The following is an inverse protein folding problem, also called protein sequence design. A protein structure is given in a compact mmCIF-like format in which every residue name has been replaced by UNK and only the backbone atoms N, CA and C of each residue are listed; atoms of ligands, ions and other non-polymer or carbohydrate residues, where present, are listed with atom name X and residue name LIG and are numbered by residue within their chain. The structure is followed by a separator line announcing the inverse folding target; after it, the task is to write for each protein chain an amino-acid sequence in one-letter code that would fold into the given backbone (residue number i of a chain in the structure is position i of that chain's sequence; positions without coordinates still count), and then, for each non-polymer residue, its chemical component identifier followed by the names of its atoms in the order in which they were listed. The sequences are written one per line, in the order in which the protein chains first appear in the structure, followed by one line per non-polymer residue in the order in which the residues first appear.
data_IF_947992972121
#
_entry.id   IF_947992972121
#
_cell.length_a   1.000
_cell.length_b   1.000
_cell.length_c   1.000
_cell.angle_alpha   90.00
_cell.angle_beta   90.00
_cell.angle_gamma   90.00
#
_symmetry.space_group_name_H-M   'P 1'
#
loop_
_entity.id
_entity.type
_entity.pdbx_description
1 polymer ?
#
# COMPACT_ATOMS: atom_id res chain seq x y z
N UNK A 1 -8.80 -4.74 -5.30
CA UNK A 1 -8.80 -5.59 -6.59
C UNK A 1 -8.97 -4.65 -7.04
N UNK A 2 -9.16 -3.18 -7.94
CA UNK A 2 -8.97 -2.31 -8.92
C UNK A 2 -8.07 -2.22 -9.09
N UNK A 3 -7.13 -2.26 -8.24
CA UNK A 3 -5.14 -1.57 -8.52
C UNK A 3 -4.73 -2.82 -8.55
N UNK A 4 -4.52 -4.10 -8.56
CA UNK A 4 -4.25 -5.39 -9.36
C UNK A 4 -4.68 -5.26 -10.39
N UNK A 5 -6.09 -5.35 -10.95
CA UNK A 5 -6.91 -4.92 -12.38
C UNK A 5 -5.79 -4.43 -13.06
N UNK A 6 -5.45 -3.09 -12.37
CA UNK A 6 -5.14 -2.09 -13.68
C UNK A 6 -3.53 -2.08 -13.90
N UNK A 7 -3.05 -2.84 -12.90
CA UNK A 7 -1.39 -2.56 -13.04
C UNK A 7 -1.25 -4.26 -13.81
N UNK A 8 -2.08 -4.96 -13.28
CA UNK A 8 -1.62 -6.46 -14.21
C UNK A 8 -2.28 -6.94 -15.39
N UNK A 9 -3.35 -6.78 -15.16
CA UNK A 9 -4.68 -7.00 -15.77
C UNK A 9 -5.19 -6.29 -16.98
N UNK A 10 -5.22 -5.12 -16.81
CA UNK A 10 -5.58 -4.15 -17.52
C UNK A 10 -4.04 -3.84 -18.87
N UNK A 11 -4.59 -3.43 -20.12
CA UNK A 11 -3.69 -2.40 -21.17
C UNK A 11 -2.94 -1.28 -20.68
N UNK A 12 -4.04 -0.98 -19.52
CA UNK A 12 -3.69 0.83 -19.14
C UNK A 12 -2.23 1.28 -18.81
N UNK A 13 -1.52 -0.15 -18.32
CA UNK A 13 0.16 0.13 -17.47
C UNK A 13 1.01 -0.68 -18.80
N UNK A 14 0.41 -1.50 -19.49
CA UNK A 14 1.07 -2.44 -20.14
C UNK A 14 2.28 -2.04 -21.31
N UNK A 15 3.40 -2.84 -21.67
CA UNK A 15 4.43 -2.25 -22.46
C UNK A 15 4.47 -2.12 -23.87
N UNK A 16 3.11 -1.28 -24.03
CA UNK A 16 2.77 -0.86 -25.48
C UNK A 16 3.68 0.09 -26.17
N UNK A 17 4.01 -0.02 -27.42
CA UNK A 17 4.94 0.86 -28.08
C UNK A 17 4.42 2.61 -28.40
N UNK A 18 3.06 2.38 -28.21
CA UNK A 18 2.06 3.72 -28.99
C UNK A 18 1.60 4.27 -27.77
N UNK A 19 1.60 4.02 -26.63
CA UNK A 19 0.65 4.62 -25.70
C UNK A 19 1.03 5.57 -24.38
N UNK A 20 2.15 5.86 -25.55
CA UNK A 20 2.93 7.27 -24.52
C UNK A 20 3.68 7.05 -23.31
N UNK A 21 4.05 8.04 -22.33
CA UNK A 21 4.67 7.78 -21.05
C UNK A 21 4.36 7.23 -20.36
N UNK A 22 4.28 5.96 -19.91
CA UNK A 22 3.59 4.94 -18.52
C UNK A 22 3.07 5.96 -17.43
N UNK A 23 4.10 7.14 -16.96
CA UNK A 23 3.80 8.06 -16.18
C UNK A 23 2.78 8.91 -16.15
N UNK A 24 1.95 9.31 -17.26
CA UNK A 24 1.55 10.22 -17.75
C UNK A 24 0.00 9.16 -18.23
N UNK A 25 0.01 8.09 -18.14
CA UNK A 25 -1.02 7.40 -18.06
C UNK A 25 -2.55 7.49 -17.55
N UNK A 26 -3.72 7.68 -17.72
CA UNK A 26 -4.46 7.59 -16.42
C UNK A 26 -6.14 7.33 -17.95
N UNK A 27 -6.89 6.63 -17.32
CA UNK A 27 -8.21 7.00 -17.67
C UNK A 27 -9.47 7.41 -16.85
N UNK A 28 -10.86 7.55 -17.05
CA UNK A 28 -11.62 8.02 -16.21
C UNK A 28 -12.20 7.28 -15.12
N UNK A 29 -11.82 5.58 -15.84
CA UNK A 29 -11.99 4.80 -14.44
C UNK A 29 -11.16 4.81 -13.54
N UNK A 30 -9.47 4.69 -13.62
CA UNK A 30 -8.96 4.48 -12.91
C UNK A 30 -8.48 5.72 -11.70
N UNK A 31 -9.04 7.37 -12.44
CA UNK A 31 -9.19 7.91 -11.97
C UNK A 31 -10.51 8.38 -10.88
N UNK A 32 -11.38 7.70 -11.12
CA UNK A 32 -12.67 7.50 -10.71
C UNK A 32 -11.67 6.51 -9.45
N UNK A 33 -11.51 5.21 -9.21
CA UNK A 33 -11.27 4.52 -8.36
C UNK A 33 -9.98 5.13 -7.28
N UNK A 34 -9.00 5.91 -8.03
CA UNK A 34 -8.37 6.72 -6.86
C UNK A 34 -9.15 7.92 -6.58
N UNK A 35 -10.22 8.11 -6.85
CA UNK A 35 -11.16 9.51 -5.96
C UNK A 35 -11.88 8.49 -4.90
N UNK A 36 -12.39 7.10 -5.18
CA UNK A 36 -12.72 6.61 -4.37
C UNK A 36 -11.71 6.33 -3.20
N UNK A 37 -10.35 6.02 -3.57
CA UNK A 37 -9.33 5.78 -2.79
C UNK A 37 -8.65 7.12 -1.33
N UNK A 38 -8.86 8.46 -2.11
CA UNK A 38 -8.99 9.48 -1.67
C UNK A 38 -9.71 9.96 -1.00
N UNK A 39 -10.85 9.61 -0.96
CA UNK A 39 -12.12 9.74 0.37
C UNK A 39 -12.03 8.80 1.47
N UNK A 40 -11.82 7.57 0.90
CA UNK A 40 -11.47 6.33 1.92
C UNK A 40 -9.81 6.92 2.96
N UNK A 41 -8.79 7.05 2.58
CA UNK A 41 -8.05 7.59 2.85
C UNK A 41 -8.63 9.00 3.90
N UNK A 42 -8.98 9.51 3.71
CA UNK A 42 -9.52 11.19 4.42
C UNK A 42 -10.32 10.81 5.61
N UNK A 43 -11.15 9.40 5.59
CA UNK A 43 -12.73 9.17 6.46
C UNK A 43 -10.90 8.26 7.27
N UNK A 44 -10.16 7.37 6.65
CA UNK A 44 -9.26 6.87 7.65
C UNK A 44 -8.36 7.77 8.51
N UNK A 45 -8.20 8.72 8.45
CA UNK A 45 -6.86 9.94 8.70
C UNK A 45 -8.25 10.44 9.79
N UNK A 46 -8.81 11.08 9.27
CA UNK A 46 -10.02 11.78 10.07
C UNK A 46 -10.37 10.71 11.42
N UNK A 47 -10.72 9.46 11.60
CA UNK A 47 -11.04 8.42 12.76
C UNK A 47 -9.82 8.34 12.95
N UNK A 48 -8.41 7.98 12.92
CA UNK A 48 -7.19 7.97 13.44
C UNK A 48 -6.63 8.85 14.15
N UNK A 49 -6.88 10.67 13.84
CA UNK A 49 -6.78 11.56 14.53
C UNK A 49 -7.81 11.71 15.72
N UNK A 50 -9.04 11.69 15.48
CA UNK A 50 -9.84 11.48 16.27
C UNK A 50 -9.92 10.57 17.77
N UNK A 51 -9.66 10.01 17.15
CA UNK A 51 -9.33 8.13 18.51
C UNK A 51 -8.32 8.38 18.58
N UNK A 52 -7.30 9.08 18.72
CA UNK A 52 -5.34 9.16 18.69
C UNK A 52 -5.24 9.08 20.55
N UNK A 53 -4.96 8.07 21.00
CA UNK A 53 -3.68 6.95 20.17
C UNK A 53 -4.19 6.11 19.98
N UNK A 54 -5.57 5.62 20.31
CA UNK A 54 -5.91 4.32 20.57
C UNK A 54 -6.29 3.85 19.51
N UNK A 55 -6.11 4.55 18.22
CA UNK A 55 -6.15 3.04 16.48
C UNK A 55 -4.75 2.97 16.23
N UNK A 56 -3.74 3.55 16.84
CA UNK A 56 -2.20 3.35 16.73
C UNK A 56 -1.46 4.64 16.97
N UNK A 57 0.03 4.71 16.86
CA UNK A 57 0.75 5.63 16.95
C UNK A 57 0.87 6.62 15.73
N UNK A 58 2.03 7.65 15.97
CA UNK A 58 2.13 8.52 14.73
C UNK A 58 2.66 7.95 13.82
N UNK A 59 3.16 6.74 13.52
CA UNK A 59 3.36 6.14 12.15
C UNK A 59 2.10 6.00 11.40
N UNK A 60 1.09 5.53 12.25
CA UNK A 60 -0.28 5.48 11.39
C UNK A 60 -0.76 6.76 10.77
N UNK A 61 -0.82 7.98 11.66
CA UNK A 61 -0.68 9.53 11.01
C UNK A 61 0.03 9.43 9.51
N UNK A 62 1.41 9.40 10.08
CA UNK A 62 2.49 9.88 8.95
C UNK A 62 2.41 8.66 7.47
N UNK A 63 1.64 7.37 7.72
CA UNK A 63 1.75 7.00 6.65
C UNK A 63 -0.09 7.38 5.84
N UNK A 64 -1.17 7.63 6.65
CA UNK A 64 -2.02 7.42 5.83
C UNK A 64 -2.25 9.51 4.75
N UNK A 65 -1.08 10.38 6.28
CA UNK A 65 -1.45 11.49 5.38
C UNK A 65 -0.45 11.38 4.28
N UNK A 66 1.02 10.78 4.07
CA UNK A 66 1.98 11.16 2.81
C UNK A 66 0.78 10.34 1.56
N UNK A 67 0.49 9.37 2.08
CA UNK A 67 -0.32 8.53 0.97
C UNK A 67 -1.48 9.12 0.62
N UNK A 68 -2.27 9.70 1.66
CA UNK A 68 -3.64 10.80 0.85
C UNK A 68 -2.74 12.05 -0.31
N UNK A 69 -1.70 12.04 0.11
CA UNK A 69 -1.33 12.84 -0.83
C UNK A 69 -0.50 12.90 -2.27
N UNK A 70 0.05 11.70 -2.03
CA UNK A 70 0.07 10.73 -3.24
C UNK A 70 -0.88 10.57 -4.07
N UNK A 71 -1.93 10.24 -3.56
CA UNK A 71 -3.19 9.02 -4.20
C UNK A 71 -3.88 10.02 -4.37
N UNK A 72 -4.27 11.84 -4.02
CA UNK A 72 -5.21 12.73 -4.36
C UNK A 72 -4.43 13.62 -5.61
N UNK A 73 -2.93 13.90 -5.31
CA UNK A 73 -2.41 14.24 -6.37
C UNK A 73 -2.33 12.94 -7.91
N UNK A 74 -2.14 11.74 -7.47
CA UNK A 74 -2.22 11.40 -8.97
C UNK A 74 -3.58 11.17 -9.50
N UNK A 75 -4.58 11.32 -8.82
CA UNK A 75 -5.75 11.73 -9.30
C UNK A 75 -5.99 13.15 -9.86
N UNK A 76 -5.54 13.99 -8.84
CA UNK A 76 -5.99 15.42 -9.95
C UNK A 76 -5.35 15.57 -10.97
N UNK A 77 -4.35 15.28 -11.24
CA UNK A 77 -3.21 15.36 -12.48
C UNK A 77 -3.30 14.16 -12.97
N UNK A 78 -3.44 13.03 -13.19
CA UNK A 78 -3.37 11.50 -14.16
C UNK A 78 -1.92 11.19 -14.10
N UNK A 79 -0.85 11.88 -13.46
CA UNK A 79 0.28 11.16 -13.44
C UNK A 79 0.85 10.27 -12.43
N UNK A 80 1.76 9.42 -12.43
CA UNK A 80 2.47 8.60 -11.12
C UNK A 80 1.18 7.20 -11.40
N UNK A 81 -0.19 7.03 -11.59
CA UNK A 81 -1.12 6.40 -11.18
C UNK A 81 -0.72 4.75 -11.34
N UNK A 82 0.41 4.37 -12.04
CA UNK A 82 0.66 3.27 -12.29
C UNK A 82 1.40 2.81 -10.20
N UNK A 83 2.66 4.07 -10.40
CA UNK A 83 2.82 3.49 -8.64
C UNK A 83 2.14 3.90 -7.52
N UNK A 84 1.11 5.23 -8.01
CA UNK A 84 0.17 4.58 -6.79
C UNK A 84 -0.86 3.77 -6.76
N UNK A 85 -0.97 3.11 -7.51
CA UNK A 85 -1.85 1.59 -7.87
C UNK A 85 -0.69 0.82 -7.27
N UNK A 86 0.41 0.22 -7.64
CA UNK A 86 1.64 -0.54 -6.95
C UNK A 86 1.40 -0.15 -5.55
N UNK A 87 1.16 1.19 -4.59
CA UNK A 87 1.51 1.30 -3.59
C UNK A 87 -0.28 0.90 -2.92
N UNK A 88 -1.29 0.91 -3.81
CA UNK A 88 -2.30 0.68 -3.00
C UNK A 88 -2.99 -0.81 -2.85
N UNK A 89 -2.19 -1.65 -3.82
CA UNK A 89 -1.89 -3.10 -3.54
C UNK A 89 -1.86 -3.39 -2.45
N UNK A 90 -0.81 -2.71 -1.61
CA UNK A 90 -0.45 -2.94 -0.28
C UNK A 90 -1.93 -3.08 0.65
N UNK A 91 -3.22 -2.46 0.25
CA UNK A 91 -3.97 -2.01 1.34
C UNK A 91 -5.10 -3.82 1.56
N UNK A 92 -4.60 -4.45 0.40
CA UNK A 92 -5.05 -5.65 0.90
C UNK A 92 -4.27 -6.81 1.40
N UNK A 93 -3.57 -6.35 2.41
CA UNK A 93 -3.46 -6.65 3.52
C UNK A 93 -3.96 -6.46 4.97
N UNK A 94 -4.56 -5.03 4.72
CA UNK A 94 -5.56 -4.70 5.88
C UNK A 94 -6.56 -5.40 6.27
N UNK A 95 -7.48 -5.88 5.88
CA UNK A 95 -8.53 -6.75 6.13
C UNK A 95 -7.80 -7.72 7.03
N UNK A 96 -6.42 -8.52 6.89
CA UNK A 96 -6.06 -9.50 7.28
C UNK A 96 -5.69 -9.21 8.61
N UNK A 97 -5.30 -7.58 9.11
CA UNK A 97 -4.70 -7.30 10.40
C UNK A 97 -6.30 -6.97 10.76
N UNK A 98 -7.05 -6.76 10.41
CA UNK A 98 -8.46 -5.54 11.18
C UNK A 98 -9.25 -7.24 11.48
N UNK A 99 -9.16 -8.62 10.75
CA UNK A 99 -9.30 -9.60 11.43
C UNK A 99 -8.91 -10.10 12.63
N UNK A 100 -7.08 -9.65 12.70
CA UNK A 100 -6.20 -10.37 13.96
C UNK A 100 -6.92 -9.53 14.67
N UNK A 101 -7.32 -8.30 14.75
CA UNK A 101 -7.56 -7.38 15.59
C UNK A 101 -9.09 -7.69 16.86
N UNK A 102 -9.92 -8.02 15.65
CA UNK A 102 -10.89 -8.37 16.01
C UNK A 102 -11.18 -9.83 16.99
N UNK A 103 -9.96 -10.71 16.05
CA UNK A 103 -9.77 -12.12 16.92
C UNK A 103 -9.34 -11.85 18.44
N UNK A 104 -8.30 -11.01 18.52
CA UNK A 104 -7.50 -10.44 19.68
C UNK A 104 -8.55 -10.07 20.59
N UNK A 105 -9.25 -9.22 20.01
CA UNK A 105 -10.52 -8.51 21.54
C UNK A 105 -11.28 -9.25 21.24
N UNK A 106 -11.94 -10.36 21.08
CA UNK A 106 -12.82 -11.23 21.34
C UNK A 106 -12.18 -12.23 22.30
N UNK A 107 -10.92 -12.15 22.99
CA UNK A 107 -9.81 -13.41 23.29
C UNK A 107 -9.78 -14.36 23.10
N UNK A 108 -9.66 -14.62 21.47
CA UNK A 108 -9.41 -15.55 20.71
C UNK A 108 -7.91 -15.99 20.32
N UNK A 109 -6.81 -15.57 21.08
CA UNK A 109 -5.50 -15.45 20.44
C UNK A 109 -5.16 -16.95 20.46
N UNK A 110 -5.42 -17.63 21.15
CA UNK A 110 -5.47 -19.25 20.98
C UNK A 110 -6.29 -20.17 20.25
N UNK A 111 -7.18 -19.43 19.24
CA UNK A 111 -8.09 -20.35 18.23
C UNK A 111 -6.99 -20.74 17.69
N UNK A 112 -7.06 -21.79 16.75
CA UNK A 112 -6.94 -22.24 15.14
C UNK A 112 -7.37 -20.82 14.11
N UNK A 113 -8.01 -20.77 14.17
CA UNK A 113 -8.72 -18.95 13.54
C UNK A 113 -7.36 -17.52 13.50
N UNK A 114 -6.96 -17.35 15.02
CA UNK A 114 -5.94 -16.23 15.22
C UNK A 114 -4.92 -16.90 14.32
N UNK A 115 -4.03 -18.34 14.52
CA UNK A 115 -3.12 -18.85 13.99
C UNK A 115 -3.20 -18.58 12.16
N UNK A 116 -3.49 -19.36 11.71
CA UNK A 116 -4.35 -19.43 10.47
C UNK A 116 -4.38 -17.96 9.88
N UNK A 117 -4.58 -16.90 10.64
CA UNK A 117 -4.81 -15.51 10.25
C UNK A 117 -3.66 -14.86 10.11
N UNK A 118 -2.75 -15.63 11.02
CA UNK A 118 -1.15 -14.64 11.09
C UNK A 118 -0.36 -15.40 10.51
N UNK A 119 -0.62 -16.56 9.82
CA UNK A 119 0.23 -17.35 8.51
C UNK A 119 -0.01 -16.51 7.29
N UNK A 120 -1.51 -16.42 7.33
CA UNK A 120 -2.35 -15.58 6.02
C UNK A 120 -1.24 -13.82 5.87
N UNK A 121 -1.08 -13.33 7.32
CA UNK A 121 -0.85 -11.68 7.11
C UNK A 121 0.72 -12.14 6.43
N UNK A 122 1.38 -12.59 7.32
CA UNK A 122 2.94 -12.90 7.05
C UNK A 122 3.31 -12.86 5.61
N UNK A 123 2.62 -13.98 4.91
CA UNK A 123 2.39 -14.18 3.66
C UNK A 123 2.24 -12.68 2.60
N UNK A 124 0.86 -12.94 3.09
CA UNK A 124 0.19 -11.08 2.31
C UNK A 124 0.90 -9.93 2.50
N UNK A 125 2.05 -9.71 3.87
CA UNK A 125 3.01 -8.89 3.91
C UNK A 125 4.09 -9.49 3.03
N UNK A 126 4.61 -10.48 3.03
CA UNK A 126 6.01 -10.32 2.17
C UNK A 126 5.55 -10.18 0.51
N UNK A 127 4.32 -10.72 0.49
CA UNK A 127 4.26 -10.88 -1.61
C UNK A 127 3.85 -8.90 -1.50
N UNK A 128 2.75 -8.62 -1.21
CA UNK A 128 2.05 -7.41 -1.60
C UNK A 128 3.05 -5.92 -0.90
N UNK A 129 3.79 -6.06 -0.02
CA UNK A 129 5.11 -5.29 1.10
C UNK A 129 6.23 -5.23 0.60
N UNK A 130 6.99 -6.70 0.47
CA UNK A 130 8.17 -6.42 0.50
C UNK A 130 8.38 -6.94 -1.04
N UNK A 131 7.96 -7.62 -1.63
CA UNK A 131 8.42 -8.25 -3.44
C UNK A 131 8.01 -7.16 -4.08
N UNK A 132 6.47 -7.10 -3.82
CA UNK A 132 6.00 -5.57 -4.41
C UNK A 132 6.81 -4.36 -4.45
N UNK A 133 7.09 -3.88 -3.41
CA UNK A 133 7.74 -2.68 -3.54
C UNK A 133 9.79 -2.72 -3.96
N UNK A 134 10.07 -4.17 -3.57
CA UNK A 134 10.99 -4.18 -4.60
C UNK A 134 10.84 -3.93 -6.06
N UNK A 135 9.83 -4.87 -6.90
CA UNK A 135 9.44 -4.37 -8.07
C UNK A 135 8.62 -3.33 -8.43
N UNK A 136 8.42 -1.87 -7.36
CA UNK A 136 8.14 -0.97 -7.50
C UNK A 136 9.29 -0.40 -8.17
N UNK A 137 10.55 -0.13 -6.99
CA UNK A 137 11.67 0.17 -7.02
C UNK A 137 12.42 0.10 -8.10
N UNK A 138 12.49 -1.59 -8.89
CA UNK A 138 12.83 -1.56 -9.79
C UNK A 138 12.15 -1.31 -11.11
N UNK A 139 10.85 -0.89 -11.23
CA UNK A 139 10.08 -0.49 -12.27
C UNK A 139 10.28 1.12 -12.64
N UNK A 140 10.90 2.09 -11.60
CA UNK A 140 11.28 3.26 -11.43
C UNK A 140 12.59 2.99 -11.73
N UNK A 141 13.84 2.55 -11.60
CA UNK A 141 14.99 2.88 -11.80
C UNK A 141 14.96 2.45 -13.39
N UNK A 142 14.13 1.12 -13.84
CA UNK A 142 14.07 1.24 -15.73
C UNK A 142 13.03 2.28 -16.14
N UNK A 143 12.50 3.30 -15.53
CA UNK A 143 11.65 4.08 -16.12
C UNK A 143 11.71 5.38 -15.88
N UNK A 144 13.47 5.81 -15.38
CA UNK A 144 13.74 6.70 -14.66
C UNK A 144 13.27 8.34 -15.92
N UNK A 145 13.62 8.02 -16.98
CA UNK A 145 13.26 9.07 -18.06
C UNK A 145 11.89 9.54 -17.73
N UNK A 146 11.28 8.67 -17.91
CA UNK A 146 9.94 8.87 -17.84
C UNK A 146 9.62 9.81 -16.21
N UNK A 147 9.81 9.07 -15.30
CA UNK A 147 9.95 9.88 -14.43
C UNK A 147 10.10 11.30 -14.17
N UNK A 148 11.62 11.55 -15.18
CA UNK A 148 12.37 12.85 -15.12
C UNK A 148 11.31 13.82 -15.99
N UNK A 149 10.12 13.17 -16.79
CA UNK A 149 9.36 14.32 -17.62
C UNK A 149 8.30 14.34 -16.52
N UNK A 150 7.89 14.19 -15.66
CA UNK A 150 6.65 14.33 -14.30
C UNK A 150 7.07 16.01 -14.15
N UNK A 151 6.00 16.37 -13.83
CA UNK A 151 6.23 17.59 -12.59
C UNK A 151 7.01 17.14 -11.45
N UNK A 152 7.61 18.64 -11.19
CA UNK A 152 8.48 18.67 -9.95
C UNK A 152 7.90 17.76 -9.02
N UNK A 153 6.75 18.25 -8.15
CA UNK A 153 5.84 17.87 -7.01
C UNK A 153 5.45 16.04 -7.49
N UNK A 154 5.08 15.82 -8.51
CA UNK A 154 4.95 14.57 -9.04
C UNK A 154 6.19 13.59 -8.77
N UNK A 155 7.36 14.35 -9.41
CA UNK A 155 8.87 13.33 -8.92
C UNK A 155 8.84 12.67 -7.60
N UNK A 156 8.81 14.07 -7.01
CA UNK A 156 8.80 14.18 -5.55
C UNK A 156 8.27 12.94 -5.04
N UNK A 157 7.06 12.89 -4.95
CA UNK A 157 6.03 11.93 -4.35
C UNK A 157 6.31 10.35 -5.12
N UNK A 158 6.57 10.44 -6.44
CA UNK A 158 6.65 9.16 -6.93
C UNK A 158 8.48 8.45 -6.47
N UNK A 159 9.21 9.44 -5.77
CA UNK A 159 10.82 8.75 -5.76
C UNK A 159 10.63 8.86 -4.03
N UNK A 160 9.40 9.73 -3.42
CA UNK A 160 10.21 10.01 -1.56
C UNK A 160 9.31 9.05 -0.91
N UNK A 161 7.55 9.22 -1.41
CA UNK A 161 6.55 8.18 -0.90
C UNK A 161 7.02 7.09 -0.92
N UNK A 162 6.99 6.35 -1.71
CA UNK A 162 7.85 4.49 -2.02
C UNK A 162 8.42 4.23 -0.61
N UNK A 163 9.88 5.61 -0.67
CA UNK A 163 11.18 4.97 0.03
C UNK A 163 10.69 4.87 1.69
N UNK A 164 9.41 6.41 2.06
CA UNK A 164 8.88 6.18 3.35
C UNK A 164 8.20 4.83 3.67
N UNK A 165 7.47 4.46 2.38
CA UNK A 165 6.47 3.33 3.18
C UNK A 165 7.32 2.36 2.95
N UNK A 166 8.30 2.37 2.58
CA UNK A 166 9.31 0.97 2.29
C UNK A 166 9.77 0.64 3.72
N UNK A 167 10.18 2.06 4.33
CA UNK A 167 11.47 1.86 5.85
C UNK A 167 9.67 1.01 7.10
N UNK A 168 8.58 1.97 6.68
CA UNK A 168 7.53 1.46 7.57
C UNK A 168 7.36 -0.03 7.06
N UNK A 169 7.41 -0.34 6.18
CA UNK A 169 6.66 -1.37 5.61
C UNK A 169 7.86 -2.79 6.46
N UNK A 170 8.99 -2.37 6.51
CA UNK A 170 10.13 -3.09 7.01
C UNK A 170 9.87 -3.37 8.43
N UNK A 171 9.40 -2.09 9.12
CA UNK A 171 9.71 -2.05 10.40
C UNK A 171 8.10 -2.94 10.95
N UNK A 172 7.14 -3.04 10.32
CA UNK A 172 5.96 -3.93 10.63
C UNK A 172 5.83 -5.12 10.51
N UNK A 173 6.58 -5.84 9.21
CA UNK A 173 7.00 -6.98 8.61
C UNK A 173 8.04 -7.36 9.95
N UNK A 174 8.87 -6.37 10.23
CA UNK A 174 9.49 -7.03 11.54
C UNK A 174 8.86 -7.48 12.95
N UNK A 175 7.84 -6.46 13.55
CA UNK A 175 6.89 -7.00 14.21
C UNK A 175 5.86 -8.33 13.91
N UNK A 176 5.56 -8.38 12.85
CA UNK A 176 4.83 -9.50 12.08
C UNK A 176 5.35 -10.85 12.49
N UNK A 177 6.98 -10.86 11.74
CA UNK A 177 7.75 -11.83 11.69
C UNK A 177 8.39 -12.50 13.41
N UNK A 178 8.57 -11.73 14.40
CA UNK A 178 9.02 -11.51 15.58
C UNK A 178 7.41 -12.03 16.66
N UNK A 179 6.31 -11.86 15.91
CA UNK A 179 4.86 -12.16 16.70
C UNK A 179 4.76 -13.72 16.08
N UNK A 180 5.24 -14.44 14.96
CA UNK A 180 5.14 -15.68 14.53
C UNK A 180 6.07 -16.76 14.88
N UNK A 181 7.59 -16.00 15.03
CA UNK A 181 8.57 -16.83 15.37
C UNK A 181 8.07 -17.19 17.35
N UNK A 182 7.44 -16.09 17.92
CA UNK A 182 6.90 -16.59 19.94
C UNK A 182 5.48 -17.21 19.29
N UNK A 183 4.82 -17.41 18.09
CA UNK A 183 3.79 -18.28 18.33
C UNK A 183 4.16 -19.73 18.04
N UNK A 184 5.11 -19.66 17.03
CA UNK A 184 5.53 -21.58 16.46
C UNK A 184 6.64 -22.21 18.44
N UNK A 185 7.30 -21.16 19.21
CA UNK A 185 8.41 -21.17 20.31
C UNK A 185 7.09 -21.85 21.25
N UNK A 186 5.92 -21.31 21.23
CA UNK A 186 5.07 -22.38 22.35
C UNK A 186 4.20 -23.30 21.68
N UNK A 187 4.83 -24.15 20.58
CA UNK A 187 3.93 -25.38 20.29
C UNK A 187 5.13 -26.35 20.62
N UNK A 188 6.57 -26.30 20.72
CA UNK A 188 7.33 -26.81 21.09
C UNK A 188 7.45 -26.36 23.00
#
# INVERSE_FOLDING_TARGET
MMSLYFVFCSDLFSDQPHAGLVTFRSSALSTFALGVSAGYFIADLGMIIWFYPSLGGMEYVIHHFVSLIAVAYSMLTGEGQLYTYMVLISETTTPGINLRWYLDTAGMKKSKAYLLNGVVIFFAWFVARILLFIYLFYHVFLHQYQVKQMHSFGRLLALVVPVVLSVMNLMWFWKIFKGMKKTLAKRH
#
